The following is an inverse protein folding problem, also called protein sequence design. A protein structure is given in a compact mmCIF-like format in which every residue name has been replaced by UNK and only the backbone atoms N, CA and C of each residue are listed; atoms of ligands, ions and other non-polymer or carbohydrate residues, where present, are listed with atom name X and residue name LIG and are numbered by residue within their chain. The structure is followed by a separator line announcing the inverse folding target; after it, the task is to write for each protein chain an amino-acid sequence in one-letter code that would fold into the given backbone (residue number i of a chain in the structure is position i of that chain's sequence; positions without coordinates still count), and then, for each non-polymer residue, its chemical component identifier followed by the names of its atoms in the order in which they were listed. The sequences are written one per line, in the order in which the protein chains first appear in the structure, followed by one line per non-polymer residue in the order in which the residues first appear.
data_IF_765865396828
#
_entry.id   IF_765865396828
#
_cell.length_a   1.000
_cell.length_b   1.000
_cell.length_c   1.000
_cell.angle_alpha   90.00
_cell.angle_beta   90.00
_cell.angle_gamma   90.00
#
_symmetry.space_group_name_H-M   'P 1'
#
loop_
_entity.id
_entity.type
_entity.pdbx_description
1 polymer ?
#
# COMPACT_ATOMS: atom_id res chain seq x y z
N UNK A 1 -12.51 12.61 8.69
CA UNK A 1 -11.93 11.50 8.18
C UNK A 1 -11.75 10.50 9.20
N UNK A 2 -11.35 11.07 10.42
CA UNK A 2 -11.72 9.97 11.99
C UNK A 2 -12.69 9.61 12.34
N UNK A 3 -13.68 9.84 11.41
CA UNK A 3 -14.92 9.34 12.44
C UNK A 3 -15.06 7.75 12.25
N UNK A 4 -14.93 7.21 11.12
CA UNK A 4 -14.59 5.72 10.94
C UNK A 4 -13.51 5.44 11.62
N UNK A 5 -12.62 5.99 11.85
CA UNK A 5 -10.98 5.18 12.67
C UNK A 5 -11.58 5.29 14.34
N UNK A 6 -12.57 6.05 14.78
CA UNK A 6 -12.87 6.33 16.30
C UNK A 6 -13.99 5.43 16.29
N UNK A 7 -14.69 4.94 15.43
CA UNK A 7 -15.97 3.99 15.61
C UNK A 7 -15.08 2.41 15.89
N UNK A 8 -14.62 2.42 14.89
CA UNK A 8 -13.53 1.10 14.31
C UNK A 8 -12.85 0.85 15.63
N UNK A 9 -11.93 1.79 15.99
CA UNK A 9 -11.56 1.57 17.18
C UNK A 9 -12.63 0.93 18.36
N UNK A 10 -13.34 1.62 18.68
CA UNK A 10 -14.32 0.94 19.94
C UNK A 10 -14.99 -0.08 19.37
N UNK A 11 -15.31 -0.50 18.71
CA UNK A 11 -16.15 -1.36 18.36
C UNK A 11 -15.81 -2.91 17.43
N UNK A 12 -14.50 -2.54 17.11
CA UNK A 12 -13.32 -3.77 16.97
C UNK A 12 -13.56 -4.77 18.07
N UNK A 13 -13.30 -6.26 17.87
CA UNK A 13 -13.03 -6.83 18.80
C UNK A 13 -11.84 -6.69 18.71
N UNK A 14 -11.02 -5.90 18.64
CA UNK A 14 -9.13 -6.47 18.62
C UNK A 14 -9.13 -7.21 19.87
N UNK A 15 -8.25 -8.19 19.52
CA UNK A 15 -7.48 -8.93 20.72
C UNK A 15 -6.20 -8.32 21.76
N UNK A 16 -6.43 -8.18 22.93
CA UNK A 16 -5.89 -7.12 23.68
C UNK A 16 -4.71 -8.56 24.08
N UNK A 17 -4.21 -9.49 23.63
CA UNK A 17 -3.66 -10.85 24.26
C UNK A 17 -2.38 -10.27 23.36
N UNK A 18 -1.45 -10.76 24.05
CA UNK A 18 -0.07 -10.93 23.67
C UNK A 18 -0.06 -11.38 22.08
N UNK A 19 -0.65 -12.14 21.76
CA UNK A 19 -0.91 -12.64 20.50
C UNK A 19 -0.77 -12.29 19.40
N UNK A 20 -0.58 -10.63 19.05
CA UNK A 20 -0.88 -9.72 18.27
C UNK A 20 -0.14 -10.48 16.84
N UNK A 21 0.84 -11.54 17.13
CA UNK A 21 1.81 -12.12 15.95
C UNK A 21 0.95 -12.56 15.31
N UNK A 22 -0.18 -12.70 15.35
CA UNK A 22 -1.21 -13.57 14.69
C UNK A 22 -1.88 -13.78 12.91
N UNK A 23 -1.29 -14.31 12.19
CA UNK A 23 -1.22 -14.43 10.64
C UNK A 23 -2.97 -14.23 10.47
N UNK A 24 -3.59 -13.58 9.92
CA UNK A 24 -5.35 -13.54 10.00
C UNK A 24 -4.62 -13.93 8.15
N UNK A 25 -4.89 -15.34 8.11
CA UNK A 25 -5.04 -16.19 6.91
C UNK A 25 -5.92 -15.73 5.68
N UNK A 26 -6.87 -14.72 6.12
CA UNK A 26 -8.17 -14.12 4.51
C UNK A 26 -7.30 -13.17 4.10
N UNK A 27 -6.74 -12.31 4.79
CA UNK A 27 -5.67 -10.80 4.17
C UNK A 27 -4.62 -11.16 3.93
N UNK A 28 -3.91 -12.06 4.95
CA UNK A 28 -2.73 -12.49 5.09
C UNK A 28 -1.83 -11.27 5.59
N UNK A 29 -2.39 -11.03 6.52
CA UNK A 29 -1.65 -9.92 7.42
C UNK A 29 -1.59 -10.21 9.05
N UNK A 30 -1.07 -9.19 9.60
CA UNK A 30 -0.97 -9.57 11.22
C UNK A 30 -2.42 -8.58 12.23
N UNK A 31 -3.00 -9.38 12.77
CA UNK A 31 -4.15 -8.87 13.78
C UNK A 31 -3.26 -7.83 14.51
N UNK A 32 -4.06 -6.42 14.32
CA UNK A 32 -3.31 -5.76 15.32
C UNK A 32 -4.26 -5.20 16.77
N UNK A 33 -3.11 -4.96 17.78
CA UNK A 33 -3.45 -4.49 19.08
C UNK A 33 -4.39 -3.47 18.99
N UNK A 34 -5.30 -3.13 19.30
CA UNK A 34 -6.25 -1.75 19.57
C UNK A 34 -4.72 -0.49 19.58
N UNK A 35 -4.00 -0.43 20.77
CA UNK A 35 -3.42 0.65 20.78
C UNK A 35 -2.11 0.78 19.96
N UNK A 36 -1.78 -0.42 18.88
CA UNK A 36 -1.05 0.06 17.73
C UNK A 36 -1.88 0.52 16.76
N UNK A 37 -2.58 -0.38 16.29
CA UNK A 37 -3.42 0.36 15.00
C UNK A 37 -3.82 1.71 15.63
N UNK A 38 -4.19 2.59 16.81
CA UNK A 38 -4.39 3.45 17.15
C UNK A 38 -2.98 4.56 16.12
N UNK A 39 -2.24 4.39 17.07
CA UNK A 39 -0.84 5.04 16.60
C UNK A 39 -0.29 4.87 15.23
N UNK A 40 -0.67 4.00 14.54
CA UNK A 40 -0.68 4.11 12.79
C UNK A 40 -1.04 4.82 12.60
N UNK A 41 -2.51 4.63 12.81
CA UNK A 41 -3.57 5.93 12.18
C UNK A 41 -3.39 7.27 13.01
N UNK A 42 -3.13 7.63 13.11
CA UNK A 42 -2.25 9.09 13.89
C UNK A 42 -0.49 9.31 13.33
N UNK A 43 0.03 8.67 11.99
CA UNK A 43 1.01 9.44 11.96
C UNK A 43 0.80 10.61 10.96
N UNK A 44 2.03 11.17 10.37
CA UNK A 44 1.69 12.19 9.83
C UNK A 44 0.94 12.20 8.67
N UNK A 45 1.58 10.97 8.03
CA UNK A 45 0.93 10.77 6.34
C UNK A 45 0.66 10.08 6.43
N UNK A 46 -0.99 9.73 6.22
CA UNK A 46 -2.07 9.03 6.05
C UNK A 46 -2.83 9.09 5.03
N UNK A 47 -2.84 8.01 3.96
CA UNK A 47 -3.51 8.10 2.59
C UNK A 47 -4.66 6.97 2.57
N UNK A 48 -5.95 7.20 2.49
CA UNK A 48 -6.73 6.50 2.19
C UNK A 48 -7.43 5.87 0.98
N UNK A 49 -7.15 4.86 0.45
CA UNK A 49 -7.18 4.34 -0.70
C UNK A 49 -9.05 4.94 -1.17
N UNK A 50 -8.88 4.77 -2.34
CA UNK A 50 -10.72 5.65 -2.71
C UNK A 50 -11.35 4.64 -2.79
N UNK A 51 -11.27 3.42 -3.23
CA UNK A 51 -13.01 2.43 -2.67
C UNK A 51 -12.33 1.26 -2.12
N UNK A 52 -11.02 0.75 -1.61
CA UNK A 52 -10.49 -0.30 -0.88
C UNK A 52 -10.69 0.01 1.02
N UNK A 53 -11.11 -0.57 1.55
CA UNK A 53 -10.60 -0.17 3.03
C UNK A 53 -9.38 -0.21 3.48
N UNK A 54 -8.41 0.40 2.67
CA UNK A 54 -7.08 -0.16 2.96
C UNK A 54 -6.62 1.33 3.33
N UNK A 55 -5.67 1.76 4.54
CA UNK A 55 -4.93 3.09 4.24
C UNK A 55 -3.59 2.66 4.08
N UNK A 56 -2.75 3.58 3.60
CA UNK A 56 -1.05 3.85 3.18
C UNK A 56 -0.92 4.81 4.44
N UNK A 57 0.00 3.86 4.73
CA UNK A 57 0.84 4.86 6.08
C UNK A 57 2.19 4.91 5.83
N UNK A 58 3.02 5.91 5.91
CA UNK A 58 4.30 6.57 5.63
C UNK A 58 5.17 6.72 6.82
N UNK A 59 5.43 6.22 7.60
CA UNK A 59 6.11 6.12 8.95
C UNK A 59 7.15 7.76 8.72
N UNK A 60 6.84 8.41 9.94
CA UNK A 60 7.86 9.35 10.11
C UNK A 60 9.24 8.92 10.27
N UNK A 61 9.45 8.01 11.10
CA UNK A 61 10.98 8.00 12.10
C UNK A 61 11.67 6.80 10.60
N UNK A 62 11.14 6.17 9.68
CA UNK A 62 11.71 4.86 8.85
C UNK A 62 11.85 5.37 7.44
N UNK A 63 10.41 6.26 7.32
CA UNK A 63 9.74 6.39 5.86
C UNK A 63 9.52 5.11 5.15
N UNK A 64 9.10 4.20 5.95
CA UNK A 64 8.28 2.84 5.79
C UNK A 64 6.64 3.23 5.32
N UNK A 65 6.60 2.37 3.96
CA UNK A 65 5.42 2.37 3.46
C UNK A 65 4.43 1.27 4.52
N UNK A 66 3.21 1.00 4.88
CA UNK A 66 2.21 0.16 5.58
C UNK A 66 1.21 0.22 5.02
N UNK A 67 0.66 -0.76 5.06
CA UNK A 67 -0.78 -1.10 4.38
C UNK A 67 -1.51 -1.78 5.36
N UNK A 68 -2.60 -0.68 5.79
CA UNK A 68 -3.72 -1.77 7.25
C UNK A 68 -5.29 -1.34 6.55
N UNK A 69 -5.40 -2.50 6.88
CA UNK A 69 -7.05 -3.04 6.33
C UNK A 69 -8.07 -2.13 7.54
N UNK A 70 -8.36 -1.09 7.28
CA UNK A 70 -8.73 -0.57 8.22
C UNK A 70 -10.27 -0.65 8.67
N UNK A 71 -11.14 -1.83 8.37
CA UNK A 71 -12.09 -2.63 8.62
C UNK A 71 -11.85 -3.33 9.90
N UNK A 72 -10.42 -4.30 9.73
CA UNK A 72 -10.27 -5.33 10.96
C UNK A 72 -9.32 -5.24 11.64
N UNK A 73 -8.35 -3.72 11.24
CA UNK A 73 -7.30 -3.54 12.01
C UNK A 73 -6.29 -4.95 11.78
N UNK A 74 -6.01 -4.91 10.50
CA UNK A 74 -4.94 -5.61 9.97
C UNK A 74 -4.01 -5.28 9.72
N UNK A 75 -2.81 -5.66 9.49
CA UNK A 75 -1.55 -4.85 8.98
C UNK A 75 -1.23 -6.02 7.67
N UNK A 76 -1.65 -5.72 6.61
CA UNK A 76 -1.49 -6.34 5.40
C UNK A 76 0.03 -6.91 5.20
N UNK A 77 0.91 -7.95 5.00
CA UNK A 77 1.82 -8.54 4.67
C UNK A 77 2.25 -7.88 3.18
N UNK A 78 3.37 -7.82 2.91
CA UNK A 78 3.36 -7.34 1.56
C UNK A 78 4.06 -8.63 1.03
N UNK A 79 3.98 -9.39 0.14
CA UNK A 79 4.74 -10.63 -0.20
C UNK A 79 5.58 -9.69 -1.68
N UNK A 80 6.96 -10.43 -1.36
CA UNK A 80 8.04 -9.96 -2.34
C UNK A 80 8.01 -11.24 -3.29
N UNK A 81 8.05 -10.16 -4.66
CA UNK A 81 8.14 -11.19 -6.24
C UNK A 81 8.35 -9.36 -7.20
N UNK A 82 8.58 -9.99 -8.14
CA UNK A 82 9.22 -8.92 -9.01
C UNK A 82 8.37 -7.72 -8.52
N UNK A 83 6.84 -7.33 -8.65
CA UNK A 83 6.41 -6.51 -8.08
C UNK A 83 6.09 -7.00 -6.37
N UNK A 84 6.14 -6.01 -5.29
CA UNK A 84 5.32 -6.31 -4.62
C UNK A 84 3.79 -6.55 -4.31
N UNK A 85 3.35 -7.05 -3.95
CA UNK A 85 1.88 -7.43 -3.66
C UNK A 85 0.94 -7.60 -2.34
N UNK A 86 0.03 -7.45 -2.09
CA UNK A 86 -1.06 -8.18 -1.29
C UNK A 86 -2.23 -8.61 -1.55
N UNK A 87 -2.53 -9.33 -0.38
CA UNK A 87 -3.67 -10.25 -0.51
C UNK A 87 -4.54 -9.90 0.26
N UNK A 88 -5.81 -9.34 -0.37
CA UNK A 88 -6.63 -8.15 -0.24
C UNK A 88 -8.61 -8.90 -0.48
N UNK A 89 -9.06 -9.43 0.26
CA UNK A 89 -10.62 -10.00 0.78
C UNK A 89 -10.74 -10.99 -0.94
N UNK A 90 -9.26 -12.29 -0.61
CA UNK A 90 -9.03 -12.88 -1.86
C UNK A 90 -8.38 -12.62 -3.02
N UNK A 91 -8.06 -11.38 -2.90
CA UNK A 91 -7.44 -11.15 -4.36
C UNK A 91 -6.46 -10.31 -4.08
N UNK A 92 -5.29 -10.81 -5.04
CA UNK A 92 -3.90 -9.73 -5.27
C UNK A 92 -3.96 -8.85 -5.80
N UNK A 93 -3.38 -7.86 -5.27
CA UNK A 93 -2.97 -6.45 -5.65
C UNK A 93 -1.75 -5.80 -5.67
N UNK A 94 -1.34 -5.42 -6.72
CA UNK A 94 -0.37 -4.61 -6.62
C UNK A 94 0.05 -3.68 -5.32
N UNK A 95 1.23 -3.74 -4.64
CA UNK A 95 1.38 -2.52 -3.85
C UNK A 95 1.93 -1.11 -4.03
N UNK A 96 2.77 -1.11 -5.37
CA UNK A 96 2.83 0.48 -6.37
C UNK A 96 1.53 1.23 -6.44
N UNK A 97 0.45 -0.10 -7.34
CA UNK A 97 -0.72 0.52 -7.83
C UNK A 97 -1.66 1.30 -6.76
N UNK A 98 -1.62 0.02 -5.40
CA UNK A 98 -2.67 0.64 -3.94
C UNK A 98 -1.76 1.81 -3.26
N UNK A 99 -0.49 2.17 -3.30
CA UNK A 99 0.05 3.40 -3.05
C UNK A 99 0.07 4.76 -3.80
N UNK A 100 0.06 4.27 -4.98
CA UNK A 100 -0.29 5.65 -5.96
C UNK A 100 -1.60 5.90 -6.05
N UNK A 101 -2.53 4.99 -6.16
CA UNK A 101 -3.97 5.36 -5.85
C UNK A 101 -4.17 5.97 -4.65
N UNK A 102 -3.70 5.65 -3.50
CA UNK A 102 -3.87 6.37 -1.92
C UNK A 102 -3.69 7.88 -2.01
N UNK A 103 -2.08 7.82 -2.71
CA UNK A 103 -1.75 9.01 -2.75
C UNK A 103 -2.23 10.25 -3.13
N UNK A 104 -2.71 9.83 -4.46
CA UNK A 104 -3.25 10.78 -5.86
C UNK A 104 -5.19 10.68 -5.38
N UNK A 105 -5.20 10.05 -4.65
CA UNK A 105 -7.00 9.83 -4.63
C UNK A 105 -7.91 9.47 -5.54
N UNK A 106 -7.49 8.78 -6.41
CA UNK A 106 -7.45 8.40 -7.55
C UNK A 106 -7.56 6.97 -8.15
N UNK A 107 -8.72 6.25 -9.10
CA UNK A 107 -8.31 4.88 -9.39
C UNK A 107 -6.93 5.18 -10.64
N UNK A 108 -6.54 4.33 -10.66
CA UNK A 108 -5.57 4.20 -12.29
C UNK A 108 -6.72 3.68 -13.02
N UNK A 109 -6.76 4.59 -14.44
CA UNK A 109 -7.57 3.70 -15.24
C UNK A 109 -6.80 3.13 -16.21
N UNK A 110 -7.92 2.32 -16.95
CA UNK A 110 -7.63 1.22 -18.05
C UNK A 110 -6.80 2.02 -19.14
N UNK A 111 -5.58 1.38 -19.71
CA UNK A 111 -4.53 2.11 -20.57
C UNK A 111 -3.56 3.45 -20.11
N UNK A 112 -3.45 3.54 -18.24
CA UNK A 112 -2.37 3.96 -17.62
C UNK A 112 -1.31 3.13 -16.70
N UNK A 113 -0.76 2.90 -16.45
CA UNK A 113 0.31 2.29 -16.04
C UNK A 113 0.88 3.13 -14.54
N UNK A 114 1.35 2.48 -13.52
CA UNK A 114 2.01 3.14 -12.85
C UNK A 114 3.77 2.46 -12.56
N UNK A 115 4.57 3.91 -12.95
CA UNK A 115 6.23 4.14 -13.13
C UNK A 115 6.85 3.44 -11.89
N UNK A 116 7.56 3.22 -12.06
CA UNK A 116 8.85 3.30 -10.71
C UNK A 116 9.94 4.16 -11.49
N UNK A 117 9.72 5.49 -10.90
CA UNK A 117 10.92 6.45 -11.92
C UNK A 117 12.50 6.12 -11.79
N UNK A 118 12.85 5.24 -10.62
CA UNK A 118 13.98 4.79 -10.86
C UNK A 118 14.61 3.34 -11.05
N UNK A 119 13.33 2.91 -11.30
CA UNK A 119 13.45 1.28 -12.29
C UNK A 119 13.63 0.22 -11.22
N UNK A 120 13.53 0.91 -10.06
CA UNK A 120 13.46 -0.29 -8.84
C UNK A 120 12.14 -0.70 -8.20
N UNK A 121 11.80 -2.22 -8.51
CA UNK A 121 10.51 -2.41 -8.78
C UNK A 121 9.57 -2.56 -7.70
N UNK A 122 10.46 -2.85 -6.28
CA UNK A 122 10.02 -3.01 -4.64
C UNK A 122 10.31 -1.48 -4.29
N UNK A 123 10.57 -0.45 -4.74
CA UNK A 123 10.46 1.39 -3.99
C UNK A 123 9.59 1.52 -4.62
N UNK A 124 8.16 1.55 -3.71
CA UNK A 124 6.61 2.22 -3.58
C UNK A 124 6.93 2.56 -2.98
N UNK A 125 7.54 3.74 -2.18
CA UNK A 125 7.54 5.21 -2.01
C UNK A 125 6.60 6.25 -3.07
N UNK A 126 5.68 7.01 -2.53
CA UNK A 126 4.76 7.60 -3.54
C UNK A 126 6.06 8.74 -4.14
N UNK A 127 7.10 9.22 -3.82
CA UNK A 127 7.95 9.99 -4.60
C UNK A 127 8.99 9.11 -5.99
N UNK A 128 8.28 8.04 -5.68
CA UNK A 128 9.28 7.47 -6.86
C UNK A 128 8.23 6.67 -7.68
N UNK A 129 7.17 7.01 -7.72
CA UNK A 129 5.58 6.63 -8.15
C UNK A 129 5.03 7.82 -9.53
N UNK A 130 4.93 7.51 -10.11
CA UNK A 130 4.17 8.29 -11.63
C UNK A 130 3.16 7.77 -12.44
N UNK A 131 1.99 8.21 -12.59
CA UNK A 131 0.70 7.02 -13.27
C UNK A 131 1.59 8.34 -14.86
N UNK A 132 1.36 7.04 -15.75
CA UNK A 132 1.38 7.16 -17.16
C UNK A 132 0.66 6.56 -17.89
N UNK A 133 0.16 6.85 -19.29
CA UNK A 133 0.02 6.16 -20.29
C UNK A 133 0.05 5.18 -21.01
N UNK A 134 -0.06 4.09 -20.90
CA UNK A 134 0.80 3.05 -21.43
C UNK A 134 1.69 3.13 -22.40
N UNK A 135 1.36 3.72 -23.45
CA UNK A 135 2.34 3.96 -24.39
C UNK A 135 3.44 4.59 -24.05
N UNK A 136 3.50 6.24 -22.94
CA UNK A 136 4.13 6.59 -22.50
C UNK A 136 5.34 5.52 -22.05
N UNK A 137 4.52 4.80 -21.07
CA UNK A 137 5.52 3.69 -20.03
C UNK A 137 6.32 3.09 -20.55
N UNK A 138 5.74 2.29 -21.98
CA UNK A 138 6.53 1.56 -22.85
C UNK A 138 7.81 2.32 -23.99
N UNK A 139 6.99 3.46 -24.21
CA UNK A 139 8.46 3.96 -24.56
C UNK A 139 9.66 4.90 -23.72
N UNK A 140 9.50 4.54 -22.04
CA UNK A 140 10.39 4.97 -21.59
C UNK A 140 11.30 4.00 -21.14
N UNK A 141 10.37 2.30 -21.44
CA UNK A 141 11.21 1.32 -20.80
C UNK A 141 12.18 1.07 -22.03
N UNK A 142 11.65 1.30 -23.68
CA UNK A 142 12.24 1.05 -24.82
C UNK A 142 13.71 1.64 -24.70
N UNK A 143 13.61 2.92 -24.48
CA UNK A 143 14.87 4.19 -24.40
C UNK A 143 15.53 3.74 -23.34
N UNK A 144 15.09 3.07 -22.22
CA UNK A 144 16.07 2.46 -21.47
C UNK A 144 16.91 1.20 -21.75
N UNK A 145 16.25 -0.03 -22.74
CA UNK A 145 16.76 -1.05 -23.57
C UNK A 145 17.79 -0.23 -24.19
N UNK A 146 17.35 0.50 -25.09
CA UNK A 146 18.52 1.40 -26.39
C UNK A 146 19.57 1.80 -25.48
N UNK A 147 19.13 2.46 -23.96
CA UNK A 147 20.82 3.02 -23.40
C UNK A 147 21.75 1.40 -23.01
N UNK A 148 21.05 0.69 -22.35
CA UNK A 148 21.65 -0.19 -22.20
C UNK A 148 22.64 -0.76 -23.20
N UNK A 149 21.87 -0.94 -24.55
CA UNK A 149 22.87 -1.91 -25.74
C UNK A 149 23.66 -0.95 -26.01
N UNK A 150 23.54 0.61 -26.21
CA UNK A 150 24.41 1.21 -26.66
C UNK A 150 25.78 1.47 -25.58
N UNK A 151 25.67 1.33 -24.13
CA UNK A 151 26.96 0.96 -23.26
C UNK A 151 27.23 0.49 -23.00
#
# INVERSE_FOLDING_TARGET
MNLNFKRLSRSMNVPTSTNTERINYKYCGKQLDANYYYRLMHQDEVYYHPTLKIAVIKTNKNKTIKLIDTVRAVQLKIFTDEYPYIVYEGKCYRVHRIVSEAYTGEIIKDGWDCHHINRIKDDYNFENLVVLPRSIHEEIHSQDGRLEYLS
#
